data_IF_651201902374
#
_entry.id   IF_651201902374
#
_cell.length_a   1.000
_cell.length_b   1.000
_cell.length_c   1.000
_cell.angle_alpha   90.00
_cell.angle_beta   90.00
_cell.angle_gamma   90.00
#
_symmetry.space_group_name_H-M   'P 1'
#
loop_
_entity.id
_entity.type
_entity.pdbx_description
1 polymer ?
#
# COMPACT_ATOMS: atom_id res chain seq x y z
N UNK A 1 -6.47 -4.07 25.36
CA UNK A 1 -7.47 -4.00 23.74
C UNK A 1 -7.78 -1.98 23.98
N UNK A 2 -7.43 -1.60 22.92
CA UNK A 2 -7.75 -0.49 22.40
C UNK A 2 -8.79 0.06 22.23
N UNK A 3 -9.61 0.14 23.02
CA UNK A 3 -11.08 0.98 22.98
C UNK A 3 -11.31 2.92 23.03
N UNK A 4 -10.27 3.06 22.11
CA UNK A 4 -10.03 4.78 21.77
C UNK A 4 -11.24 4.72 20.25
N UNK A 5 -11.47 5.70 20.48
CA UNK A 5 -12.68 6.19 19.14
C UNK A 5 -12.29 5.93 17.99
N UNK A 6 -12.93 5.27 17.20
CA UNK A 6 -13.00 5.28 15.69
C UNK A 6 -11.96 6.92 14.62
N UNK A 7 -11.13 6.91 14.41
CA UNK A 7 -10.46 7.93 14.01
C UNK A 7 -11.53 8.51 12.56
N UNK A 8 -12.83 8.33 12.40
CA UNK A 8 -13.30 8.10 10.97
C UNK A 8 -13.39 9.93 10.21
N UNK A 9 -13.45 10.95 11.46
CA UNK A 9 -12.92 12.27 10.64
C UNK A 9 -11.51 12.81 10.13
N UNK A 10 -10.80 12.17 10.80
CA UNK A 10 -9.77 12.15 10.40
C UNK A 10 -9.36 11.48 9.03
N UNK A 11 -9.61 10.74 9.09
CA UNK A 11 -10.03 9.85 7.94
C UNK A 11 -10.53 10.24 6.55
N UNK A 12 -11.68 10.90 6.90
CA UNK A 12 -12.65 11.87 6.18
C UNK A 12 -12.24 13.15 5.52
N UNK A 13 -11.40 14.03 6.62
CA UNK A 13 -10.20 15.10 6.10
C UNK A 13 -9.25 14.88 5.45
N UNK A 14 -8.73 13.61 5.82
CA UNK A 14 -7.35 13.08 4.53
C UNK A 14 -7.72 13.05 3.26
N UNK A 15 -9.14 11.71 3.35
CA UNK A 15 -9.07 11.82 1.77
C UNK A 15 -9.58 12.93 1.14
N UNK A 16 -10.43 14.08 1.46
CA UNK A 16 -10.82 15.31 0.96
C UNK A 16 -9.35 16.07 0.95
N UNK A 17 -8.66 16.04 1.63
CA UNK A 17 -7.56 16.69 1.56
C UNK A 17 -6.78 16.41 0.25
N UNK A 18 -6.62 15.10 -0.08
CA UNK A 18 -5.02 14.41 -0.62
C UNK A 18 -5.80 13.48 -1.52
N UNK A 19 -7.63 14.07 -1.63
CA UNK A 19 -8.32 13.53 -3.17
C UNK A 19 -8.14 11.75 -3.33
N UNK A 20 -8.10 11.30 -1.86
CA UNK A 20 -7.44 9.63 -1.80
C UNK A 20 -9.39 8.59 -2.25
N UNK A 21 -8.90 7.83 -2.57
CA UNK A 21 -10.11 6.70 -3.08
C UNK A 21 -10.06 6.13 -1.38
N UNK A 22 -10.84 5.21 -1.32
CA UNK A 22 -11.42 4.69 0.52
C UNK A 22 -10.79 3.40 0.22
N UNK A 23 -10.20 2.93 -1.08
CA UNK A 23 -9.25 1.53 -0.67
C UNK A 23 -7.72 2.21 -1.47
N UNK A 24 -6.35 1.98 -0.63
CA UNK A 24 -5.32 2.05 -0.46
C UNK A 24 -4.68 1.51 -0.04
N UNK A 25 -3.29 1.11 -0.67
CA UNK A 25 -2.32 0.06 0.08
C UNK A 25 -1.46 1.21 0.77
N UNK A 26 -1.05 0.55 1.90
CA UNK A 26 0.13 1.61 2.37
C UNK A 26 1.74 1.03 2.17
N UNK A 27 2.32 2.24 2.31
CA UNK A 27 3.84 1.74 2.39
C UNK A 27 4.82 2.15 3.20
N UNK A 28 5.37 1.91 3.89
CA UNK A 28 6.65 2.62 4.58
C UNK A 28 7.38 3.68 3.63
N UNK A 29 7.83 4.87 4.04
CA UNK A 29 8.41 5.78 3.28
C UNK A 29 9.87 5.00 2.80
N UNK A 30 10.33 4.61 1.28
CA UNK A 30 11.41 4.27 0.83
C UNK A 30 12.50 5.13 1.08
N UNK A 31 13.64 4.38 2.02
CA UNK A 31 15.22 4.77 1.58
C UNK A 31 15.47 5.55 0.23
N UNK A 32 16.20 6.34 -0.09
CA UNK A 32 16.60 6.94 -1.26
C UNK A 32 17.62 5.62 -1.59
N UNK A 33 17.52 5.40 -2.86
CA UNK A 33 18.52 4.48 -3.60
C UNK A 33 19.95 4.90 -3.36
N UNK A 34 20.49 4.06 -2.84
CA UNK A 34 22.27 3.98 -2.81
C UNK A 34 22.91 4.51 -3.97
N UNK A 35 22.40 4.17 -5.25
CA UNK A 35 23.28 3.87 -6.71
C UNK A 35 24.07 3.19 -7.17
N UNK A 36 23.88 1.78 -6.71
CA UNK A 36 24.18 0.64 -6.56
C UNK A 36 22.96 -0.39 -7.07
N UNK A 37 22.78 -0.32 -8.19
CA UNK A 37 21.75 -1.02 -9.08
C UNK A 37 21.17 -2.40 -8.61
N UNK A 38 22.20 -3.18 -8.10
CA UNK A 38 22.36 -4.97 -7.79
C UNK A 38 21.68 -4.96 -5.78
N UNK A 39 22.19 -3.82 -5.18
CA UNK A 39 22.04 -4.01 -3.82
C UNK A 39 20.53 -3.07 -3.68
N UNK A 40 20.48 -1.87 -4.75
CA UNK A 40 18.78 -1.48 -4.50
C UNK A 40 17.82 -1.95 -5.00
N UNK A 41 17.99 -3.71 -5.74
CA UNK A 41 17.54 -4.04 -6.26
C UNK A 41 17.16 -5.42 -5.11
N UNK A 42 18.14 -5.92 -4.54
CA UNK A 42 17.63 -6.75 -3.73
C UNK A 42 17.04 -6.07 -1.98
N UNK A 43 17.23 -4.46 -2.24
CA UNK A 43 16.91 -3.54 -0.66
C UNK A 43 15.58 -3.61 -0.93
N UNK A 44 15.03 -3.49 -2.50
CA UNK A 44 13.25 -3.01 -2.95
C UNK A 44 12.61 -4.68 -2.80
N UNK A 45 13.23 -5.66 -3.18
CA UNK A 45 13.35 -7.22 -2.59
C UNK A 45 12.69 -7.57 -1.48
N UNK A 46 13.21 -6.76 -0.44
CA UNK A 46 13.07 -7.47 0.97
C UNK A 46 11.89 -6.31 1.60
N UNK A 47 11.38 -5.48 0.95
CA UNK A 47 10.55 -4.41 1.44
C UNK A 47 9.26 -5.69 2.13
N UNK A 48 8.21 -4.93 3.16
CA UNK A 48 7.42 -5.57 3.69
C UNK A 48 5.95 -5.20 2.55
N UNK A 49 5.53 -6.17 2.55
CA UNK A 49 4.36 -6.43 1.45
C UNK A 49 3.29 -5.29 1.94
N UNK A 50 2.46 -4.55 0.91
CA UNK A 50 2.01 -3.39 1.26
C UNK A 50 1.09 -3.94 1.71
N UNK A 51 0.32 -2.65 2.80
CA UNK A 51 -0.66 -3.10 3.68
C UNK A 51 -1.97 -2.77 2.86
N UNK A 52 -3.22 -3.20 2.98
CA UNK A 52 -4.62 -2.60 2.49
C UNK A 52 -5.00 -2.14 3.52
N UNK A 53 -5.59 -0.50 3.04
CA UNK A 53 -6.38 -0.29 3.90
C UNK A 53 -7.96 0.53 3.63
N UNK A 54 -9.17 -0.33 4.20
CA UNK A 54 -9.83 0.78 3.87
C UNK A 54 -10.62 1.64 4.85
N UNK A 55 -10.69 3.08 3.97
CA UNK A 55 -10.80 4.46 5.52
C UNK A 55 -11.88 4.18 5.71
N UNK A 56 -12.79 3.92 4.46
CA UNK A 56 -14.61 3.45 5.30
C UNK A 56 -14.85 2.74 6.36
N UNK A 57 -13.55 1.67 6.61
CA UNK A 57 -13.78 0.40 7.37
C UNK A 57 -13.38 0.88 8.72
N UNK A 58 -14.35 1.06 9.78
CA UNK A 58 -14.13 1.18 11.03
C UNK A 58 -12.76 0.03 11.91
N UNK A 59 -12.64 -0.82 11.56
CA UNK A 59 -11.73 -2.15 11.53
C UNK A 59 -10.26 -1.85 11.88
N UNK A 60 -10.77 -1.38 10.49
CA UNK A 60 -9.03 -0.90 9.23
C UNK A 60 -8.68 0.29 10.00
N UNK A 61 -9.59 1.47 10.56
CA UNK A 61 -9.35 2.92 11.22
C UNK A 61 -8.97 2.28 12.32
N UNK A 62 -9.20 1.35 13.17
CA UNK A 62 -8.70 1.28 14.43
C UNK A 62 -7.55 0.46 14.51
N UNK A 63 -7.48 -0.37 13.53
CA UNK A 63 -5.76 -0.72 13.38
C UNK A 63 -4.57 0.09 13.06
N UNK A 64 -4.97 1.60 12.16
CA UNK A 64 -4.28 2.05 11.24
C UNK A 64 -3.07 3.06 12.12
N UNK A 65 -3.71 3.75 13.00
CA UNK A 65 -2.99 4.54 13.92
C UNK A 65 -1.84 3.40 14.43
N UNK A 66 -2.17 2.15 15.08
CA UNK A 66 -0.88 0.77 15.17
C UNK A 66 0.02 0.99 14.10
N UNK A 67 -0.67 1.02 12.89
CA UNK A 67 0.23 0.29 11.70
C UNK A 67 1.56 1.64 11.51
N UNK A 68 0.99 2.92 11.60
CA UNK A 68 1.23 4.48 11.07
C UNK A 68 2.93 4.42 12.39
N UNK A 69 2.78 4.16 13.45
CA UNK A 69 3.20 4.36 14.81
C UNK A 69 4.50 3.48 14.49
N UNK A 70 4.48 2.32 13.82
CA UNK A 70 6.16 1.75 13.16
C UNK A 70 6.75 2.19 12.74
N UNK A 71 6.20 3.21 11.47
CA UNK A 71 6.55 3.86 10.43
C UNK A 71 6.63 5.64 10.52
N UNK A 72 7.62 5.72 11.47
CA UNK A 72 7.87 6.87 12.09
C UNK A 72 8.34 8.04 11.03
N UNK A 73 9.06 7.12 9.73
CA UNK A 73 9.64 7.76 8.28
C UNK A 73 8.45 8.40 7.39
N UNK A 74 7.20 8.25 8.22
CA UNK A 74 6.01 8.28 7.24
C UNK A 74 5.67 6.98 6.24
N UNK A 75 4.71 7.24 5.36
CA UNK A 75 4.00 6.14 4.67
C UNK A 75 3.80 7.08 3.28
N UNK A 76 3.31 6.45 2.46
CA UNK A 76 2.87 6.27 1.11
C UNK A 76 1.58 5.80 0.67
N UNK A 77 0.65 6.68 0.48
CA UNK A 77 -0.55 5.80 0.15
C UNK A 77 -0.79 5.42 -1.49
N UNK A 78 -1.09 4.53 -1.97
CA UNK A 78 -1.38 4.04 -3.37
C UNK A 78 -2.32 3.75 -3.73
N UNK A 79 -3.43 4.02 -4.71
CA UNK A 79 -4.64 3.48 -5.18
C UNK A 79 -4.27 2.34 -4.84
N UNK A 80 -5.61 1.87 -4.44
CA UNK A 80 -6.14 -0.07 -4.80
C UNK A 80 -6.35 -0.33 -6.01
N UNK A 81 -5.29 -0.71 -7.11
CA UNK A 81 -6.27 -1.12 -8.05
C UNK A 81 -6.11 -2.56 -8.49
N UNK A 82 -6.80 -3.27 -8.95
CA UNK A 82 -8.24 -2.89 -8.77
C UNK A 82 -8.66 -2.92 -7.67
N UNK A 83 -10.18 -2.10 -6.88
CA UNK A 83 -10.47 -2.01 -5.61
C UNK A 83 -11.00 -3.26 -5.27
N UNK A 84 -10.34 -3.87 -4.49
CA UNK A 84 -10.82 -5.23 -3.63
C UNK A 84 -12.22 -5.43 -3.35
N UNK A 85 -12.74 -4.69 -2.63
CA UNK A 85 -13.86 -3.99 -2.10
C UNK A 85 -14.77 -3.64 -3.14
N UNK A 86 -16.01 -3.63 -2.68
CA UNK A 86 -17.45 -2.97 -3.56
C UNK A 86 -17.82 -3.84 -4.83
N UNK A 87 -17.00 -5.23 -4.96
CA UNK A 87 -17.74 -5.94 -5.60
C UNK A 87 -18.93 -6.69 -5.95
N UNK A 88 -19.75 -7.11 -6.92
CA UNK A 88 -21.03 -7.71 -6.70
C UNK A 88 -20.80 -9.24 -6.31
N UNK A 89 -19.89 -9.58 -6.15
CA UNK A 89 -20.19 -11.04 -5.92
C UNK A 89 -18.22 -10.87 -5.21
N UNK A 90 -17.87 -11.79 -3.92
CA UNK A 90 -16.69 -12.11 -3.70
C UNK A 90 -15.55 -12.41 -4.77
N UNK A 91 -14.53 -12.10 -4.87
CA UNK A 91 -13.40 -12.12 -5.59
C UNK A 91 -12.33 -12.63 -5.20
N UNK A 92 -11.30 -13.19 -5.99
CA UNK A 92 -10.36 -13.64 -5.55
C UNK A 92 -9.42 -12.66 -5.79
N UNK A 93 -8.32 -12.23 -4.94
CA UNK A 93 -7.17 -11.62 -5.54
C UNK A 93 -5.94 -12.60 -6.12
N UNK A 94 -5.41 -11.78 -7.50
CA UNK A 94 -4.31 -12.81 -8.30
C UNK A 94 -2.96 -11.79 -8.97
N UNK A 95 -2.59 -12.36 -9.02
CA UNK A 95 -0.69 -11.08 -9.32
C UNK A 95 -0.35 -12.75 -9.87
N UNK A 96 -0.59 -11.67 -11.31
CA UNK A 96 0.81 -12.59 -12.80
C UNK A 96 1.86 -12.30 -12.77
N UNK A 97 3.12 -13.17 -12.78
CA UNK A 97 3.96 -13.21 -13.26
C UNK A 97 4.59 -13.27 -14.55
N UNK A 98 4.92 -12.69 -15.10
CA UNK A 98 5.22 -12.74 -16.74
C UNK A 98 6.74 -12.47 -17.12
N UNK A 99 7.54 -13.85 -17.46
CA UNK A 99 8.80 -13.97 -17.64
C UNK A 99 8.73 -12.94 -19.25
N UNK A 100 9.80 -12.12 -19.52
CA UNK A 100 10.37 -11.84 -20.53
C UNK A 100 11.37 -12.12 -21.20
N UNK A 101 11.59 -12.10 -22.46
CA UNK A 101 12.98 -12.87 -22.87
C UNK A 101 13.07 -11.16 -24.21
N UNK A 102 14.61 -10.60 -23.73
CA UNK A 102 14.91 -9.76 -25.20
C UNK A 102 14.88 -10.48 -26.65
N UNK A 103 14.80 -9.92 -27.49
CA UNK A 103 14.43 -10.54 -29.19
C UNK A 103 16.09 -10.83 -29.42
N UNK A 104 16.66 -11.55 -30.15
CA UNK A 104 18.06 -12.17 -30.45
C UNK A 104 18.01 -11.05 -31.36
N UNK A 105 19.47 -9.92 -31.00
CA UNK A 105 19.71 -9.09 -32.56
C UNK A 105 20.95 -10.28 -32.77
N UNK A 106 20.18 -10.59 -34.39
CA UNK A 106 21.18 -10.91 -35.41
C UNK A 106 22.35 -10.08 -35.80
N UNK A 107 23.73 -10.85 -35.43
CA UNK A 107 24.95 -10.07 -35.82
C UNK A 107 24.67 -9.20 -37.47
#
# INVERSE_FOLDING_TARGET
>A
MAGGPVPAEAAARWRAALDLPEQVFLHPVAAAPGGHAAEDLLTRLGRPKPHLVDLGNALHLRCLPKWLSRHGGGAVLEEALPAPGGLDAPARAVELVLEVYRTGRRP
#
